data_IF_426042370271
#
_entry.id   IF_426042370271
#
_cell.length_a   1.000
_cell.length_b   1.000
_cell.length_c   1.000
_cell.angle_alpha   90.00
_cell.angle_beta   90.00
_cell.angle_gamma   90.00
#
_symmetry.space_group_name_H-M   'P 1'
#
loop_
_entity.id
_entity.type
_entity.pdbx_description
1 polymer ?
#
# COMPACT_ATOMS: atom_id res chain seq x y z
N UNK A 1 -10.04 23.37 -7.87
CA UNK A 1 -9.97 25.02 -8.84
C UNK A 1 -8.57 25.71 -8.08
N UNK A 2 -7.70 25.71 -8.71
CA UNK A 2 -6.67 26.22 -8.79
C UNK A 2 -6.62 27.39 -9.28
N UNK A 3 -6.71 28.76 -7.94
CA UNK A 3 -7.00 29.84 -8.90
C UNK A 3 -5.91 30.68 -8.19
N UNK A 4 -5.48 31.31 -8.62
CA UNK A 4 -4.90 31.65 -10.21
C UNK A 4 -4.05 30.68 -10.94
N UNK A 5 -4.24 30.72 -12.37
CA UNK A 5 -4.34 29.58 -13.13
C UNK A 5 -2.36 29.37 -13.31
N UNK A 6 -1.80 27.89 -13.06
CA UNK A 6 0.02 27.83 -12.97
C UNK A 6 0.01 28.19 -11.02
N UNK A 7 -0.99 28.28 -9.96
CA UNK A 7 -0.80 27.93 -8.82
C UNK A 7 -0.94 26.29 -8.33
N UNK A 8 0.42 25.65 -9.05
CA UNK A 8 0.60 24.51 -8.63
C UNK A 8 -0.01 24.27 -6.83
N UNK A 9 -0.83 23.34 -6.76
CA UNK A 9 -0.57 23.43 -4.53
C UNK A 9 0.27 22.42 -4.52
N UNK A 10 1.55 22.90 -4.37
CA UNK A 10 2.73 22.58 -4.37
C UNK A 10 2.51 21.45 -2.97
N UNK A 11 1.35 21.18 -1.64
CA UNK A 11 1.30 20.14 -1.36
C UNK A 11 0.63 19.40 -1.25
N UNK A 12 -0.30 19.37 -2.24
CA UNK A 12 -1.20 17.86 -3.37
C UNK A 12 -0.26 17.19 -4.39
N UNK A 13 0.61 18.35 -5.21
CA UNK A 13 1.95 18.15 -5.75
C UNK A 13 3.08 17.01 -4.84
N UNK A 14 3.45 17.74 -4.17
CA UNK A 14 4.89 16.56 -2.42
C UNK A 14 3.75 15.76 -1.92
N UNK A 15 2.62 15.69 -1.59
CA UNK A 15 1.71 14.91 -1.31
C UNK A 15 1.94 13.75 -2.47
N UNK A 16 1.05 14.07 -3.10
CA UNK A 16 1.05 12.83 -4.46
C UNK A 16 2.27 12.23 -4.33
N UNK A 17 3.61 12.59 -4.54
CA UNK A 17 4.80 11.92 -5.15
C UNK A 17 5.12 11.17 -3.42
N UNK A 18 4.74 11.41 -2.49
CA UNK A 18 5.11 10.96 -1.39
C UNK A 18 4.23 9.71 -0.82
N UNK A 19 2.65 9.89 -1.20
CA UNK A 19 1.82 8.60 -1.45
C UNK A 19 2.19 7.59 -2.60
N UNK A 20 2.73 8.15 -3.65
CA UNK A 20 3.11 6.95 -4.82
C UNK A 20 4.50 6.22 -4.22
N UNK A 21 5.85 6.99 -3.70
CA UNK A 21 6.50 6.46 -2.83
C UNK A 21 6.36 5.36 -1.98
N UNK A 22 5.13 5.79 -1.02
CA UNK A 22 4.97 4.77 0.40
C UNK A 22 4.17 3.63 -0.92
N UNK A 23 3.11 3.50 -1.38
CA UNK A 23 2.42 2.43 -2.20
C UNK A 23 3.41 1.98 -2.92
N UNK A 24 4.45 2.24 -3.59
CA UNK A 24 5.61 1.75 -4.43
C UNK A 24 6.44 0.49 -3.59
N UNK A 25 6.69 1.16 -2.35
CA UNK A 25 7.58 0.63 -1.28
C UNK A 25 6.59 -0.50 -0.24
N UNK A 26 5.28 -0.26 -0.32
CA UNK A 26 4.75 -1.67 -0.03
C UNK A 26 4.36 -3.00 -0.93
N UNK A 27 4.31 -2.05 -2.37
CA UNK A 27 4.29 -3.68 -3.49
C UNK A 27 5.10 -4.11 -3.90
N UNK A 28 6.88 -3.20 -3.82
CA UNK A 28 7.75 -4.09 -3.44
C UNK A 28 8.06 -5.25 -2.29
N UNK A 29 7.74 -4.34 -1.36
CA UNK A 29 7.63 -5.54 -0.10
C UNK A 29 6.79 -6.69 0.26
N UNK A 30 5.51 -6.71 -0.84
CA UNK A 30 4.55 -7.68 -0.93
C UNK A 30 5.46 -8.43 -2.22
N UNK A 31 6.05 -8.34 -3.15
CA UNK A 31 6.18 -8.79 -4.13
C UNK A 31 7.51 -9.51 -3.34
N UNK A 32 8.40 -8.93 -3.17
CA UNK A 32 9.92 -9.84 -2.44
C UNK A 32 8.93 -10.38 -1.68
N UNK A 33 8.21 -10.55 -0.79
CA UNK A 33 7.32 -11.61 -0.26
C UNK A 33 6.62 -12.89 -1.11
N UNK A 34 6.02 -12.72 -2.09
CA UNK A 34 5.52 -13.48 -3.23
C UNK A 34 6.88 -13.63 -3.89
N UNK A 35 8.12 -13.63 -4.10
CA UNK A 35 8.88 -13.99 -4.77
C UNK A 35 9.71 -15.47 -3.54
N UNK A 36 9.55 -14.71 -2.67
CA UNK A 36 10.09 -16.07 -1.49
C UNK A 36 9.17 -16.81 -1.40
N UNK A 37 8.15 -17.08 -1.48
CA UNK A 37 7.06 -18.58 -1.39
C UNK A 37 6.86 -18.83 -2.47
N UNK A 38 7.08 -18.55 -4.15
CA UNK A 38 7.30 -19.35 -5.22
C UNK A 38 9.11 -19.42 -5.94
N UNK A 39 9.63 -20.95 -5.97
CA UNK A 39 10.83 -20.90 -6.99
C UNK A 39 9.76 -20.94 -8.54
N UNK A 40 8.82 -20.64 -8.67
CA UNK A 40 8.44 -20.30 -10.24
C UNK A 40 8.27 -18.37 -10.87
N UNK A 41 8.46 -18.08 -11.55
CA UNK A 41 8.37 -16.43 -11.41
C UNK A 41 7.12 -15.75 -12.08
N UNK A 42 6.46 -16.82 -12.50
CA UNK A 42 4.77 -16.52 -13.18
C UNK A 42 4.42 -16.89 -11.94
N UNK A 43 4.38 -17.91 -10.89
CA UNK A 43 3.56 -17.87 -10.17
C UNK A 43 3.12 -16.63 -8.87
N UNK A 44 5.26 -16.46 -8.86
CA UNK A 44 5.08 -15.40 -7.91
C UNK A 44 4.78 -13.78 -8.30
N UNK A 45 5.10 -13.42 -9.56
CA UNK A 45 4.57 -12.37 -10.22
C UNK A 45 2.64 -12.34 -10.08
N UNK A 46 1.93 -13.99 -10.39
CA UNK A 46 0.22 -13.44 -10.25
C UNK A 46 0.10 -13.38 -8.36
N UNK A 47 1.17 -14.06 -7.85
CA UNK A 47 0.51 -13.69 -6.94
C UNK A 47 0.76 -12.09 -6.04
N UNK A 48 2.07 -11.98 -6.34
CA UNK A 48 2.54 -10.60 -6.37
C UNK A 48 1.11 -9.84 -6.31
N UNK A 49 0.92 -9.41 -7.75
CA UNK A 49 -0.35 -8.49 -8.75
C UNK A 49 -1.32 -9.14 -7.85
N UNK A 50 -2.24 -10.07 -7.75
CA UNK A 50 -3.45 -10.46 -6.76
C UNK A 50 -3.29 -10.18 -5.73
N UNK A 51 -2.20 -9.75 -4.56
CA UNK A 51 -1.99 -9.40 -3.26
C UNK A 51 -2.33 -7.55 -3.75
N UNK A 52 -1.18 -7.33 -4.27
CA UNK A 52 -1.76 -5.48 -4.84
C UNK A 52 -2.60 -5.39 -4.89
N UNK A 53 -3.59 -5.57 -5.87
CA UNK A 53 -4.43 -5.37 -6.08
C UNK A 53 -5.87 -5.77 -4.79
N UNK A 54 -5.38 -6.84 -4.16
CA UNK A 54 -6.59 -7.18 -2.63
C UNK A 54 -6.13 -5.97 -1.84
N UNK A 55 -5.23 -5.89 -1.70
CA UNK A 55 -5.00 -4.69 -0.89
C UNK A 55 -5.37 -3.55 -0.97
N UNK A 56 -5.21 -2.84 -2.47
CA UNK A 56 -5.83 -1.77 -2.73
C UNK A 56 -6.92 -1.32 -2.40
N UNK A 57 -7.82 -2.17 -3.24
CA UNK A 57 -9.40 -2.36 -3.62
C UNK A 57 -9.98 -3.48 -2.58
N UNK A 58 -9.67 -4.82 -2.68
CA UNK A 58 -10.13 -5.87 -1.76
C UNK A 58 -10.74 -5.21 -0.38
N UNK A 59 -10.01 -4.98 0.57
CA UNK A 59 -9.64 -4.37 1.48
C UNK A 59 -11.05 -3.63 1.95
N UNK A 60 -11.34 -2.13 1.36
CA UNK A 60 -12.39 -1.81 1.12
C UNK A 60 -13.69 -2.35 0.61
N UNK A 61 -13.59 -2.88 0.00
CA UNK A 61 -14.93 -3.79 -0.56
C UNK A 61 -15.30 -4.69 0.57
N UNK A 62 -14.43 -5.41 1.37
CA UNK A 62 -14.78 -6.27 2.14
C UNK A 62 -15.04 -5.53 3.09
N UNK A 63 -14.89 -4.59 4.04
CA UNK A 63 -15.40 -3.71 4.97
C UNK A 63 -16.09 -2.94 4.97
N UNK A 64 -16.96 -2.45 3.80
CA UNK A 64 -17.95 -2.33 3.62
C UNK A 64 -18.89 -2.98 3.27
N UNK A 65 -18.84 -4.32 2.91
CA UNK A 65 -19.50 -4.96 2.80
C UNK A 65 -20.15 -5.38 4.59
N UNK A 66 -19.17 -5.71 5.18
CA UNK A 66 -19.54 -6.59 6.87
C UNK A 66 -19.39 -5.46 7.81
N UNK A 67 -19.55 -4.22 7.13
CA UNK A 67 -19.36 -3.20 8.26
C UNK A 67 -19.99 -1.78 7.51
N UNK A 68 -21.39 -1.86 6.99
CA UNK A 68 -21.85 -0.76 6.42
C UNK A 68 -21.92 0.66 6.97
N UNK A 69 -21.66 0.38 8.40
CA UNK A 69 -21.91 1.84 8.90
C UNK A 69 -20.98 2.37 9.66
N UNK A 70 -19.37 1.42 9.61
CA UNK A 70 -18.14 1.70 10.24
C UNK A 70 -17.34 2.31 8.82
N UNK A 71 -17.03 3.72 9.37
CA UNK A 71 -16.17 4.71 8.74
C UNK A 71 -15.08 4.26 7.97
N UNK A 72 -15.46 4.88 6.31
CA UNK A 72 -14.09 4.81 5.73
C UNK A 72 -12.49 5.12 6.24
N UNK A 73 -11.44 4.03 6.24
CA UNK A 73 -10.26 4.18 6.60
C UNK A 73 -9.26 3.01 7.32
N UNK A 74 -9.85 1.94 6.51
CA UNK A 74 -9.31 0.86 6.74
C UNK A 74 -8.71 0.19 5.38
N UNK A 75 -8.95 0.67 3.84
CA UNK A 75 -8.08 0.38 3.26
C UNK A 75 -7.34 0.94 2.77
N UNK A 76 -6.22 0.49 1.92
CA UNK A 76 -5.32 1.75 1.15
C UNK A 76 -5.39 2.71 0.66
N UNK A 77 -6.52 2.98 -0.44
CA UNK A 77 -7.31 3.77 -1.41
C UNK A 77 -7.41 4.78 -0.51
N UNK A 78 -8.32 4.87 0.65
CA UNK A 78 -8.76 6.08 1.72
C UNK A 78 -7.65 6.87 2.32
N UNK A 79 -6.20 6.13 2.56
CA UNK A 79 -4.95 6.68 2.97
C UNK A 79 -4.14 7.33 1.69
N UNK A 80 -4.55 6.89 0.54
CA UNK A 80 -3.66 7.06 -0.78
C UNK A 80 -3.91 8.27 -0.69
N UNK A 81 -5.74 8.67 -1.00
CA UNK A 81 -6.20 9.94 -1.29
C UNK A 81 -6.30 10.88 -0.21
N UNK A 82 -5.96 10.54 0.75
CA UNK A 82 -5.91 11.16 1.80
C UNK A 82 -4.09 11.85 1.73
N UNK A 83 -3.13 11.00 1.61
CA UNK A 83 -1.70 11.78 1.12
C UNK A 83 -2.02 12.50 0.53
N UNK A 84 -2.27 12.22 -1.20
CA UNK A 84 -2.39 12.86 -2.13
C UNK A 84 -3.07 13.98 -2.09
N UNK A 85 -3.76 14.38 -1.41
CA UNK A 85 -4.71 15.48 -1.24
C UNK A 85 -3.51 16.63 -0.48
N UNK A 86 -2.65 16.73 -0.03
CA UNK A 86 -1.17 17.24 1.09
C UNK A 86 -1.71 16.83 2.46
N UNK A 87 -2.68 16.13 2.51
CA UNK A 87 -3.02 15.69 4.31
C UNK A 87 -2.04 14.63 4.79
N UNK A 88 -0.71 15.26 5.13
CA UNK A 88 0.57 14.15 5.48
C UNK A 88 -0.19 13.77 7.15
N UNK A 89 -0.98 12.73 7.55
CA UNK A 89 -1.05 12.21 8.90
C UNK A 89 -0.55 11.70 9.36
N UNK A 90 0.02 11.22 10.18
CA UNK A 90 0.90 9.68 11.10
C UNK A 90 0.55 9.00 10.90
N UNK A 91 -1.36 8.94 11.14
CA UNK A 91 -2.15 7.43 11.18
C UNK A 91 -1.70 6.97 9.47
N UNK A 92 -1.45 7.77 8.45
CA UNK A 92 -1.76 6.98 7.30
C UNK A 92 -0.07 6.68 6.99
N UNK A 93 0.66 7.20 7.24
CA UNK A 93 2.20 7.21 7.07
C UNK A 93 2.39 5.61 7.70
N UNK A 94 2.11 5.84 9.08
CA UNK A 94 2.17 4.47 10.26
C UNK A 94 1.50 3.23 9.00
N UNK A 95 0.59 3.47 8.93
CA UNK A 95 -0.42 2.31 8.00
C UNK A 95 0.17 1.59 6.74
N UNK A 96 0.79 2.91 5.70
CA UNK A 96 1.88 2.26 4.55
C UNK A 96 3.23 1.57 5.08
N UNK A 97 3.90 1.97 6.05
CA UNK A 97 5.10 1.33 6.39
C UNK A 97 4.68 0.25 7.78
N UNK A 98 3.71 0.18 8.41
CA UNK A 98 3.50 -1.08 9.05
C UNK A 98 3.25 -2.01 8.05
N UNK A 99 2.62 -1.90 7.05
CA UNK A 99 2.01 -3.65 6.25
C UNK A 99 3.69 -3.51 5.57
N UNK A 100 4.08 -2.14 5.12
CA UNK A 100 5.52 -2.69 4.54
C UNK A 100 6.15 -3.54 5.42
N UNK A 101 6.90 -2.91 6.35
CA UNK A 101 7.61 -3.91 7.72
C UNK A 101 7.07 -4.95 7.53
N UNK A 102 5.95 -5.48 7.84
CA UNK A 102 4.99 -6.91 7.70
C UNK A 102 5.37 -7.76 7.31
N UNK A 103 5.52 -7.51 5.58
CA UNK A 103 6.12 -8.17 4.68
C UNK A 103 7.53 -8.83 4.73
N UNK A 104 7.96 -7.47 4.93
CA UNK A 104 9.96 -7.79 4.83
C UNK A 104 10.31 -8.74 5.95
N UNK A 105 9.14 -8.76 7.14
CA UNK A 105 10.07 -9.59 8.21
C UNK A 105 8.97 -11.04 7.97
N UNK A 106 8.04 -11.30 7.61
CA UNK A 106 7.90 -12.24 7.14
C UNK A 106 8.96 -12.91 5.69
N UNK A 107 8.86 -12.23 4.71
CA UNK A 107 9.90 -12.60 3.63
C UNK A 107 11.13 -13.02 4.78
N UNK A 108 11.77 -12.59 5.54
CA UNK A 108 13.16 -12.40 5.97
C UNK A 108 12.53 -13.80 6.69
N UNK A 109 11.93 -14.48 7.44
CA UNK A 109 11.25 -15.46 8.42
C UNK A 109 11.12 -16.32 7.15
N UNK A 110 10.58 -16.49 6.08
CA UNK A 110 10.86 -17.68 5.26
C UNK A 110 12.34 -18.04 4.81
N UNK A 111 12.84 -16.76 4.08
CA UNK A 111 14.21 -17.08 3.73
C UNK A 111 14.85 -17.91 4.86
N UNK A 112 14.92 -17.44 6.10
CA UNK A 112 15.74 -17.98 7.17
C UNK A 112 15.38 -19.40 7.39
N UNK A 113 14.15 -19.65 7.21
CA UNK A 113 13.68 -21.46 7.11
C UNK A 113 13.98 -22.14 6.27
N UNK A 114 14.16 -21.77 4.84
CA UNK A 114 14.82 -22.26 4.04
C UNK A 114 16.19 -22.66 4.19
N UNK A 115 17.04 -21.87 4.62
CA UNK A 115 18.73 -22.09 5.25
C UNK A 115 18.52 -23.42 6.41
N UNK A 116 17.57 -23.54 6.61
CA UNK A 116 17.53 -24.88 8.10
C UNK A 116 17.19 -26.36 7.34
#
# INVERSE_FOLDING_TARGET
MGNPVGNLDVATTIGSYIALFLLASTFAAVGLWASAVSNNQIVSFVIATFLCFFLFFGLDAIVQMIFPNVMYGLGFQSHFDAISRGVIDSRNLLYFISVSVFFIIITSLFIKSYKR
#
